data_IF_640704425312
#
_entry.id   IF_640704425312
#
_cell.length_a   1.000
_cell.length_b   1.000
_cell.length_c   1.000
_cell.angle_alpha   90.00
_cell.angle_beta   90.00
_cell.angle_gamma   90.00
#
_symmetry.space_group_name_H-M   'P 1'
#
loop_
_entity.id
_entity.type
_entity.pdbx_description
1 polymer ?
#
# COMPACT_ATOMS: atom_id res chain seq x y z
N UNK A 1 16.92 -24.36 -13.00
CA UNK A 1 17.56 -22.81 -13.13
C UNK A 1 16.85 -21.73 -12.26
N UNK A 2 16.18 -22.30 -10.77
CA UNK A 2 15.40 -21.89 -9.96
C UNK A 2 15.80 -21.08 -8.78
N UNK A 3 17.24 -20.96 -8.64
CA UNK A 3 18.11 -20.82 -7.33
C UNK A 3 18.49 -18.77 -7.47
N UNK A 4 18.53 -18.37 -8.26
CA UNK A 4 18.93 -16.96 -8.31
C UNK A 4 17.52 -16.15 -8.19
N UNK A 5 16.74 -16.10 -8.81
CA UNK A 5 15.84 -15.03 -8.48
C UNK A 5 14.85 -15.68 -7.18
N UNK A 6 14.93 -16.84 -6.92
CA UNK A 6 14.43 -17.36 -5.46
C UNK A 6 15.87 -16.47 -4.41
N UNK A 7 17.14 -16.15 -4.42
CA UNK A 7 17.47 -16.04 -3.53
C UNK A 7 17.39 -14.26 -3.45
N UNK A 8 17.11 -13.94 -4.77
CA UNK A 8 16.85 -12.49 -4.68
C UNK A 8 15.73 -12.28 -3.54
N UNK A 9 15.13 -12.72 -3.89
CA UNK A 9 13.39 -12.65 -3.41
C UNK A 9 13.90 -12.94 -1.66
N UNK A 10 13.93 -13.85 -1.04
CA UNK A 10 14.35 -13.95 0.26
C UNK A 10 15.30 -12.93 0.65
N UNK A 11 16.35 -12.46 0.09
CA UNK A 11 17.15 -10.83 0.10
C UNK A 11 16.24 -10.08 0.24
N UNK A 12 15.45 -9.73 -0.89
CA UNK A 12 14.55 -8.59 0.01
C UNK A 12 13.27 -8.87 1.58
N UNK A 13 12.34 -10.02 1.07
CA UNK A 13 12.05 -10.22 2.38
C UNK A 13 12.59 -9.76 3.50
N UNK A 14 13.78 -10.76 3.91
CA UNK A 14 14.59 -10.51 4.82
C UNK A 14 14.84 -8.82 5.13
N UNK A 15 15.16 -8.51 4.07
CA UNK A 15 15.60 -6.96 4.17
C UNK A 15 13.85 -6.22 4.69
N UNK A 16 13.25 -6.67 3.81
CA UNK A 16 11.69 -5.71 4.47
C UNK A 16 11.42 -6.05 5.85
N UNK A 17 11.68 -6.97 6.32
CA UNK A 17 10.93 -7.55 7.81
C UNK A 17 12.15 -6.58 8.82
N UNK A 18 13.50 -6.62 8.68
CA UNK A 18 14.43 -5.67 9.25
C UNK A 18 14.56 -4.29 8.58
N UNK A 19 14.20 -3.79 7.88
CA UNK A 19 13.47 -2.52 7.67
C UNK A 19 12.34 -2.10 8.23
N UNK A 20 11.65 -2.96 8.35
CA UNK A 20 10.35 -2.36 9.45
C UNK A 20 10.75 -2.28 11.10
N UNK A 21 11.55 -3.74 11.26
CA UNK A 21 11.71 -3.84 13.03
C UNK A 21 12.34 -2.66 13.68
N UNK A 22 13.60 -2.76 12.58
CA UNK A 22 14.71 -2.49 13.31
C UNK A 22 15.04 -0.59 12.82
N UNK A 23 14.10 -0.16 11.36
CA UNK A 23 14.61 0.64 10.71
C UNK A 23 15.98 0.69 9.81
N UNK A 24 15.68 1.40 8.49
CA UNK A 24 16.78 1.67 7.57
C UNK A 24 17.67 1.57 7.79
N UNK A 25 18.26 2.75 8.05
CA UNK A 25 19.52 3.23 8.87
C UNK A 25 20.27 2.30 9.69
N UNK A 26 19.43 1.58 10.77
CA UNK A 26 20.28 0.87 11.78
C UNK A 26 20.29 -0.60 11.15
N UNK A 27 19.96 -1.01 9.98
CA UNK A 27 19.77 -2.06 9.68
C UNK A 27 21.49 -2.34 8.94
N UNK A 28 22.00 -3.51 8.74
CA UNK A 28 23.24 -3.42 8.08
C UNK A 28 22.82 -4.52 7.28
N UNK A 29 23.97 -4.55 5.93
CA UNK A 29 23.83 -5.86 4.90
C UNK A 29 24.23 -7.11 5.59
N UNK A 30 25.56 -6.80 7.17
CA UNK A 30 25.67 -8.08 7.73
C UNK A 30 24.66 -8.93 8.44
N UNK A 31 23.28 -7.90 9.18
CA UNK A 31 22.10 -8.33 9.81
C UNK A 31 21.23 -9.16 8.59
N UNK A 32 21.16 -8.64 6.99
CA UNK A 32 20.28 -9.58 5.99
C UNK A 32 21.07 -10.98 6.26
N UNK A 33 22.57 -10.98 5.99
CA UNK A 33 22.83 -12.08 5.86
C UNK A 33 22.84 -13.27 6.60
N UNK A 34 22.94 -12.69 8.02
CA UNK A 34 23.00 -13.57 8.97
C UNK A 34 21.31 -14.57 9.38
N UNK A 35 20.44 -13.65 8.98
CA UNK A 35 19.34 -13.93 8.52
C UNK A 35 18.96 -15.17 7.30
N UNK A 36 19.72 -15.50 6.68
CA UNK A 36 19.53 -15.95 5.12
C UNK A 36 21.03 -17.34 5.09
N UNK A 37 20.72 -18.21 5.56
CA UNK A 37 21.69 -19.55 5.77
C UNK A 37 22.61 -19.60 4.32
N UNK A 38 23.68 -19.75 4.47
CA UNK A 38 24.38 -20.10 3.33
C UNK A 38 24.99 -18.84 2.44
N UNK A 39 24.26 -17.39 2.49
CA UNK A 39 24.91 -16.28 2.14
C UNK A 39 26.01 -16.02 2.56
N UNK A 40 26.47 -15.32 1.83
CA UNK A 40 28.33 -14.56 2.16
C UNK A 40 27.74 -13.35 1.60
N UNK A 41 28.32 -12.42 2.20
CA UNK A 41 28.42 -10.71 1.78
C UNK A 41 29.07 -10.87 0.11
N UNK A 42 30.09 -12.02 0.02
CA UNK A 42 30.12 -11.89 -1.64
C UNK A 42 28.92 -12.10 -2.50
N UNK A 43 28.18 -13.28 -1.85
CA UNK A 43 26.87 -13.93 -2.20
C UNK A 43 26.08 -12.34 -2.93
N UNK A 44 25.31 -11.31 -1.62
CA UNK A 44 24.75 -10.07 -1.38
C UNK A 44 25.31 -9.28 -2.50
N UNK A 45 26.13 -9.07 -2.82
CA UNK A 45 26.57 -8.15 -3.75
C UNK A 45 26.13 -8.63 -5.25
N UNK A 46 26.51 -9.99 -5.47
CA UNK A 46 25.97 -10.50 -7.11
C UNK A 46 24.50 -9.86 -6.99
N UNK A 47 23.71 -9.87 -5.94
CA UNK A 47 22.24 -9.37 -6.20
C UNK A 47 21.66 -7.78 -6.34
N UNK A 48 22.65 -7.56 -5.10
CA UNK A 48 22.27 -5.99 -5.16
C UNK A 48 23.86 -4.91 -5.18
N UNK A 49 23.76 -3.94 -5.36
CA UNK A 49 24.77 -2.90 -6.07
C UNK A 49 24.97 -2.83 -4.01
N UNK A 50 24.24 -1.83 -3.73
CA UNK A 50 23.57 -1.43 -2.68
C UNK A 50 23.09 -1.84 -1.45
N UNK A 51 23.09 -1.39 -0.04
CA UNK A 51 21.82 -1.27 1.03
C UNK A 51 20.58 -0.69 -0.13
N UNK A 52 21.30 0.66 -0.44
CA UNK A 52 20.00 1.57 -1.30
C UNK A 52 19.49 0.62 -2.04
N UNK A 53 20.12 -0.02 -3.34
CA UNK A 53 19.69 -0.89 -3.72
C UNK A 53 18.76 -2.05 -3.68
N UNK A 54 18.81 -2.61 -2.45
CA UNK A 54 17.90 -3.75 -1.76
C UNK A 54 16.64 -3.04 -1.41
N UNK A 55 16.86 -1.74 -0.60
CA UNK A 55 15.86 -0.73 -0.06
C UNK A 55 14.65 -0.35 -0.95
N UNK A 56 15.25 -0.31 -2.50
CA UNK A 56 14.49 0.06 -3.57
C UNK A 56 13.65 -0.85 -4.19
N UNK A 57 14.39 -2.00 -3.92
CA UNK A 57 13.68 -3.02 -4.24
C UNK A 57 12.92 -3.87 -3.50
N UNK A 58 12.81 -3.76 -1.92
CA UNK A 58 11.94 -3.63 -1.06
C UNK A 58 10.63 -2.92 -1.59
N UNK A 59 11.10 -1.21 -1.48
CA UNK A 59 9.93 -0.65 -1.80
C UNK A 59 8.86 -1.24 -3.13
N UNK A 60 9.68 -1.32 -4.77
CA UNK A 60 8.96 -1.71 -5.19
C UNK A 60 8.42 -3.16 -5.07
N UNK A 61 8.55 -4.02 -4.40
CA UNK A 61 8.35 -5.39 -3.75
C UNK A 61 6.70 -5.24 -3.11
N UNK A 62 6.85 -4.25 -1.83
CA UNK A 62 5.60 -3.34 -0.97
C UNK A 62 4.60 -3.23 -2.38
N UNK A 63 5.16 -2.05 -3.22
CA UNK A 63 4.05 -1.44 -4.37
C UNK A 63 3.66 -2.61 -4.95
N UNK A 64 4.44 -3.36 -5.68
CA UNK A 64 3.82 -4.18 -6.70
C UNK A 64 2.74 -5.53 -6.44
N UNK A 65 2.49 -5.67 -5.02
CA UNK A 65 1.71 -6.74 -4.76
C UNK A 65 0.35 -6.24 -4.98
N UNK A 66 0.04 -5.21 -5.06
CA UNK A 66 -1.20 -4.80 -5.54
C UNK A 66 -1.55 -4.12 -7.11
N UNK A 67 -0.45 -3.88 -7.79
CA UNK A 67 -0.42 -3.70 -9.28
C UNK A 67 -1.51 -4.81 -10.14
N UNK A 68 -1.29 -5.87 -9.95
CA UNK A 68 -2.08 -7.16 -10.75
C UNK A 68 -3.60 -7.20 -10.30
N UNK A 69 -3.77 -7.02 -8.97
CA UNK A 69 -5.27 -6.76 -9.00
C UNK A 69 -5.72 -5.37 -9.23
N UNK A 70 -4.84 -4.57 -8.91
CA UNK A 70 -5.31 -3.23 -9.12
C UNK A 70 -5.42 -2.86 -11.32
N UNK A 71 -4.52 -3.12 -11.61
CA UNK A 71 -4.92 -3.45 -13.80
C UNK A 71 -5.86 -4.38 -13.66
N UNK A 72 -6.47 -5.86 -13.54
CA UNK A 72 -7.51 -6.30 -13.11
C UNK A 72 -8.92 -5.61 -13.52
N UNK A 73 -8.73 -4.61 -12.16
CA UNK A 73 -9.98 -4.13 -12.02
C UNK A 73 -10.10 -3.11 -13.35
N UNK A 74 -8.90 -2.26 -13.63
CA UNK A 74 -8.96 -1.16 -13.79
C UNK A 74 -9.71 -1.36 -15.87
N UNK A 75 -9.19 -2.98 -15.77
CA UNK A 75 -9.54 -3.79 -17.30
C UNK A 75 -10.80 -4.01 -17.09
N UNK A 76 -11.64 -4.00 -15.91
CA UNK A 76 -12.81 -4.87 -15.87
C UNK A 76 -14.26 -3.78 -16.33
N UNK A 77 -14.22 -4.17 -17.63
CA UNK A 77 -15.52 -3.52 -18.40
C UNK A 77 -16.88 -3.70 -17.78
N UNK A 78 -17.19 -4.58 -16.98
CA UNK A 78 -18.42 -4.92 -16.52
C UNK A 78 -18.73 -3.95 -14.94
N UNK A 79 -17.22 -3.12 -14.68
CA UNK A 79 -17.76 -1.84 -13.61
C UNK A 79 -18.02 -0.83 -14.25
N UNK A 80 -18.60 0.11 -13.43
CA UNK A 80 -18.73 1.84 -13.85
C UNK A 80 -17.30 2.28 -12.83
N UNK A 81 -17.04 3.71 -12.92
CA UNK A 81 -16.01 3.77 -11.85
C UNK A 81 -15.84 4.21 -10.55
N UNK A 82 -16.97 4.49 -10.04
CA UNK A 82 -17.42 3.99 -8.21
C UNK A 82 -17.15 2.61 -7.93
N UNK A 83 -17.55 1.90 -8.66
CA UNK A 83 -17.65 0.39 -8.47
C UNK A 83 -16.43 -0.48 -8.67
N UNK A 84 -15.56 0.31 -9.69
CA UNK A 84 -13.89 -0.16 -9.65
C UNK A 84 -13.51 0.75 -8.53
N UNK A 85 -13.59 1.54 -8.63
CA UNK A 85 -12.52 2.59 -6.84
C UNK A 85 -13.53 1.74 -5.47
N UNK A 86 -14.70 0.95 -5.68
CA UNK A 86 -14.98 0.82 -4.31
C UNK A 86 -14.21 -0.86 -4.20
N UNK A 87 -13.99 -1.52 -5.46
CA UNK A 87 -12.98 -3.13 -5.31
C UNK A 87 -12.00 -2.67 -5.07
N UNK A 88 -11.04 -1.64 -5.51
CA UNK A 88 -9.80 -1.18 -5.31
C UNK A 88 -9.52 -1.25 -3.70
N UNK A 89 -10.24 -0.37 -3.47
CA UNK A 89 -10.37 -0.18 -1.97
C UNK A 89 -10.40 -1.41 -0.88
N UNK A 90 -11.71 -2.40 -1.32
CA UNK A 90 -11.81 -4.02 -0.77
C UNK A 90 -11.08 -4.64 -1.08
N UNK A 91 -9.90 -4.60 -1.87
CA UNK A 91 -8.60 -5.17 -2.33
C UNK A 91 -7.80 -5.16 -1.11
N UNK A 92 -7.73 -3.77 -0.77
CA UNK A 92 -6.59 -2.90 0.07
C UNK A 92 -6.72 -3.80 1.32
N UNK A 93 -7.75 -4.05 1.81
CA UNK A 93 -8.70 -4.59 3.19
C UNK A 93 -8.61 -5.99 3.44
N UNK A 94 -8.07 -6.66 2.71
CA UNK A 94 -8.74 -8.06 2.46
C UNK A 94 -7.48 -9.01 2.04
N UNK A 95 -6.10 -7.80 2.67
CA UNK A 95 -4.84 -9.15 2.83
C UNK A 95 -4.05 -9.40 3.50
N UNK A 96 -4.21 -10.54 4.20
CA UNK A 96 -3.57 -10.70 5.24
C UNK A 96 -1.82 -10.65 5.29
N UNK A 97 -1.65 -10.15 4.17
CA UNK A 97 0.00 -8.92 4.13
C UNK A 97 -0.15 -7.90 5.11
N UNK A 98 -1.09 -7.28 4.87
CA UNK A 98 -0.88 -6.15 5.90
C UNK A 98 -1.03 -6.26 7.47
N UNK A 99 -1.41 -7.42 8.06
CA UNK A 99 -1.69 -8.10 9.28
C UNK A 99 -0.05 -8.35 9.78
N UNK A 100 0.60 -8.92 8.61
CA UNK A 100 1.77 -9.28 8.74
C UNK A 100 3.08 -8.06 8.80
N UNK A 101 2.73 -6.53 8.04
CA UNK A 101 3.31 -5.46 7.97
C UNK A 101 3.38 -5.13 9.65
N UNK A 102 1.78 -4.64 9.81
CA UNK A 102 1.40 -4.11 10.82
C UNK A 102 2.36 -4.73 12.19
N UNK A 103 2.10 -6.13 12.63
CA UNK A 103 2.82 -6.88 13.63
C UNK A 103 4.21 -6.26 13.70
N UNK A 104 4.81 -6.45 12.12
CA UNK A 104 6.44 -6.05 12.11
C UNK A 104 6.58 -5.06 12.79
N UNK A 105 6.19 -3.25 11.72
CA UNK A 105 6.41 -2.31 12.10
C UNK A 105 5.12 -1.81 13.08
N UNK A 106 5.11 -1.89 13.70
CA UNK A 106 3.92 -0.79 14.82
C UNK A 106 3.23 0.89 13.87
N UNK A 107 5.00 1.07 14.02
CA UNK A 107 4.70 2.75 13.74
C UNK A 107 5.45 2.96 12.50
N UNK A 108 5.05 3.33 11.16
CA UNK A 108 5.66 3.77 10.09
C UNK A 108 6.30 5.24 9.89
N UNK A 109 6.29 5.97 10.97
CA UNK A 109 6.89 7.16 11.37
C UNK A 109 8.36 7.06 11.88
N UNK A 110 8.39 5.90 12.37
CA UNK A 110 9.84 5.78 12.85
C UNK A 110 10.68 5.21 11.73
N UNK A 111 9.96 4.95 10.84
CA UNK A 111 10.91 4.89 8.91
C UNK A 111 10.82 5.76 8.08
N UNK A 112 11.22 7.48 8.45
CA UNK A 112 11.08 8.55 7.49
C UNK A 112 11.22 7.89 5.97
N UNK A 113 12.25 7.41 5.58
CA UNK A 113 12.64 7.01 4.52
C UNK A 113 11.80 6.21 4.09
N UNK A 114 11.40 5.16 4.59
CA UNK A 114 10.24 4.00 3.98
C UNK A 114 8.42 5.41 3.83
N UNK A 115 8.48 5.93 5.01
CA UNK A 115 7.37 6.87 5.06
C UNK A 115 7.27 7.89 3.40
N UNK A 116 8.65 8.19 3.30
CA UNK A 116 8.19 8.90 1.89
C UNK A 116 8.67 8.08 0.76
N UNK A 117 9.34 7.12 0.48
CA UNK A 117 9.56 5.94 -0.50
C UNK A 117 7.73 5.68 -0.77
N UNK A 118 6.85 5.75 0.49
CA UNK A 118 5.37 5.34 0.40
C UNK A 118 4.69 6.69 -0.43
N UNK A 119 4.65 7.65 0.32
CA UNK A 119 4.29 8.85 -0.41
C UNK A 119 4.76 9.09 -2.15
N UNK A 120 5.88 9.10 -2.19
CA UNK A 120 6.21 8.70 -3.63
C UNK A 120 5.36 7.99 -4.73
N UNK A 121 5.76 6.77 -4.41
CA UNK A 121 4.38 5.57 -5.05
C UNK A 121 3.42 6.27 -5.27
N UNK A 122 2.71 6.89 -4.29
CA UNK A 122 1.42 6.83 -3.99
C UNK A 122 1.14 7.97 -5.25
N UNK A 123 2.01 9.40 -4.87
CA UNK A 123 2.14 10.68 -6.00
C UNK A 123 2.62 9.76 -7.63
N UNK A 124 2.96 9.01 -7.70
CA UNK A 124 4.09 8.95 -9.02
C UNK A 124 3.11 7.38 -9.67
N UNK A 125 2.44 7.02 -9.18
CA UNK A 125 2.35 5.75 -9.78
C UNK A 125 0.98 5.49 -9.16
N UNK A 126 0.72 5.56 -7.88
CA UNK A 126 -1.33 4.75 -7.57
C UNK A 126 -2.11 5.52 -8.05
N UNK A 127 -1.81 7.20 -7.71
CA UNK A 127 -2.69 8.24 -8.55
C UNK A 127 -2.65 8.24 -10.01
N UNK A 128 -1.69 8.85 -10.41
CA UNK A 128 -2.08 8.64 -12.12
C UNK A 128 -2.03 7.18 -12.56
N UNK A 129 -1.78 6.04 -12.20
CA UNK A 129 -2.25 4.85 -13.03
C UNK A 129 -3.38 4.34 -12.58
N UNK A 130 -3.71 4.48 -11.67
CA UNK A 130 -4.94 3.94 -11.13
C UNK A 130 -6.38 4.99 -10.68
N UNK A 131 -6.07 5.82 -9.62
CA UNK A 131 -7.10 6.31 -8.87
C UNK A 131 -7.54 7.33 -9.71
N UNK A 132 -6.46 8.23 -10.47
CA UNK A 132 -7.07 9.11 -11.70
C UNK A 132 -7.87 8.75 -12.38
N UNK A 133 -7.59 7.85 -13.44
CA UNK A 133 -8.33 7.22 -14.53
C UNK A 133 -9.83 6.38 -13.97
N UNK A 134 -9.37 6.28 -13.11
CA UNK A 134 -10.74 5.23 -12.74
C UNK A 134 -12.17 6.53 -11.97
N UNK A 135 -11.29 7.74 -11.48
CA UNK A 135 -12.39 8.94 -11.60
C UNK A 135 -12.95 9.19 -12.49
N UNK A 136 -11.90 9.63 -13.83
CA UNK A 136 -12.38 10.26 -15.05
C UNK A 136 -13.45 9.28 -15.94
N UNK A 137 -13.43 8.11 -15.75
CA UNK A 137 -14.25 6.82 -15.85
C UNK A 137 -15.76 6.73 -14.97
N UNK A 138 -15.67 7.14 -13.92
CA UNK A 138 -17.01 7.47 -13.07
C UNK A 138 -17.10 8.89 -13.22
N UNK A 139 -16.79 9.51 -13.79
CA UNK A 139 -17.19 10.67 -14.10
C UNK A 139 -18.06 11.36 -15.50
N UNK A 140 -17.40 9.98 -16.40
CA UNK A 140 -17.66 10.22 -18.13
C UNK A 140 -19.27 9.13 -17.43
N UNK A 141 -19.25 8.10 -17.06
CA UNK A 141 -20.22 7.20 -16.79
C UNK A 141 -21.43 7.91 -15.94
N UNK A 142 -20.98 8.72 -15.28
CA UNK A 142 -21.93 9.04 -14.45
C UNK A 142 -22.15 9.23 -12.66
N UNK A 143 -21.23 8.23 -12.16
CA UNK A 143 -21.24 7.34 -11.00
C UNK A 143 -20.52 8.19 -10.36
N UNK A 144 -19.70 9.19 -10.66
CA UNK A 144 -18.74 10.09 -9.64
C UNK A 144 -19.34 11.61 -10.23
N UNK A 145 -19.11 12.22 -9.23
CA UNK A 145 -19.85 13.95 -9.53
C UNK A 145 -19.12 14.84 -8.97
N UNK A 146 -17.87 15.10 -10.08
CA UNK A 146 -16.44 16.37 -9.56
C UNK A 146 -16.37 17.17 -10.16
N UNK A 147 -16.33 18.56 -9.98
CA UNK A 147 -15.44 19.69 -10.99
C UNK A 147 -13.99 19.93 -11.11
N UNK A 148 -13.55 18.89 -10.14
CA UNK A 148 -12.07 18.71 -9.42
C UNK A 148 -11.79 17.62 -9.82
N UNK A 149 -11.23 16.13 -10.95
CA UNK A 149 -10.90 15.19 -10.60
C UNK A 149 -9.50 14.74 -10.32
N UNK A 150 -8.61 15.83 -10.26
CA UNK A 150 -7.12 15.62 -9.90
C UNK A 150 -7.52 15.46 -8.35
N UNK A 151 -7.81 17.15 -7.77
CA UNK A 151 -7.91 17.59 -6.26
C UNK A 151 -8.54 15.86 -5.74
N UNK A 152 -10.08 15.27 -6.13
CA UNK A 152 -10.52 14.50 -5.52
C UNK A 152 -9.74 13.38 -5.62
N UNK A 153 -8.80 12.88 -6.43
CA UNK A 153 -8.07 11.81 -6.78
C UNK A 153 -7.19 11.85 -5.66
N UNK A 154 -6.32 12.84 -5.39
CA UNK A 154 -5.42 13.30 -4.50
C UNK A 154 -5.68 12.93 -3.10
N UNK A 155 -6.99 13.83 -2.55
CA UNK A 155 -7.77 13.60 -1.51
C UNK A 155 -7.88 11.95 -0.92
N UNK A 156 -9.03 11.67 -2.11
CA UNK A 156 -9.25 10.06 -1.60
C UNK A 156 -7.73 9.37 -1.42
N UNK A 157 -6.91 9.58 -2.47
CA UNK A 157 -5.27 8.40 -2.38
C UNK A 157 -5.00 8.80 -0.92
N UNK A 158 -4.66 10.17 -0.32
CA UNK A 158 -4.40 10.96 0.72
C UNK A 158 -5.38 10.17 2.00
N UNK A 159 -6.66 10.43 2.33
CA UNK A 159 -7.30 9.71 3.02
C UNK A 159 -7.26 8.29 3.26
N UNK A 160 -7.19 7.32 1.97
CA UNK A 160 -7.34 5.94 2.05
C UNK A 160 -5.72 5.19 2.45
N UNK A 161 -4.50 5.90 1.92
CA UNK A 161 -3.05 5.38 2.25
C UNK A 161 -2.45 5.90 3.29
N UNK A 162 -2.71 6.92 3.27
CA UNK A 162 -2.41 7.93 4.54
C UNK A 162 -3.53 7.90 5.76
N UNK A 163 -4.15 8.41 6.22
CA UNK A 163 -5.28 8.80 7.47
C UNK A 163 -5.75 7.48 7.66
N UNK A 164 -6.31 6.72 6.82
CA UNK A 164 -6.84 4.91 7.43
C UNK A 164 -5.76 4.75 7.99
N UNK A 165 -4.86 4.70 7.34
CA UNK A 165 -3.19 3.67 7.70
C UNK A 165 -3.08 3.91 9.44
N UNK A 166 -3.41 2.56 10.05
CA UNK A 166 -3.32 2.26 11.39
C UNK A 166 -2.00 2.76 11.99
N UNK A 167 -0.99 2.38 11.15
CA UNK A 167 0.81 2.36 11.61
C UNK A 167 1.33 3.88 10.96
N UNK A 168 0.09 4.31 10.94
CA UNK A 168 0.35 6.75 10.57
C UNK A 168 -0.25 7.21 11.93
N UNK A 169 -1.32 6.51 11.59
CA UNK A 169 -2.39 6.90 13.00
C UNK A 169 -3.58 6.56 13.79
N UNK A 170 -1.78 6.00 14.88
CA UNK A 170 -2.40 5.24 15.64
C UNK A 170 -3.16 6.06 16.84
N UNK A 171 -4.63 5.51 17.42
CA UNK A 171 -5.06 6.46 17.64
C UNK A 171 -6.23 5.83 18.96
N UNK A 172 -6.00 5.53 20.17
CA UNK A 172 -6.94 4.66 21.00
C UNK A 172 -8.34 5.30 21.25
N UNK A 173 -7.86 6.26 21.11
CA UNK A 173 -9.62 7.26 20.40
C UNK A 173 -10.54 6.99 19.28
N UNK A 174 -10.17 7.04 17.97
CA UNK A 174 -10.56 7.36 17.19
C UNK A 174 -10.46 5.48 16.49
N UNK A 175 -11.33 4.73 16.52
CA UNK A 175 -11.62 3.58 15.91
C UNK A 175 -11.51 3.70 14.00
N UNK A 176 -11.44 2.51 14.01
CA UNK A 176 -10.50 3.21 12.01
C UNK A 176 -12.08 2.73 11.24
N UNK A 177 -13.10 2.15 11.66
CA UNK A 177 -14.15 1.72 11.58
C UNK A 177 -15.02 3.49 11.27
N UNK A 178 -14.82 4.29 12.37
CA UNK A 178 -15.26 5.74 12.73
C UNK A 178 -14.23 6.61 11.49
N UNK A 179 -13.52 6.47 11.21
CA UNK A 179 -12.59 7.25 10.19
C UNK A 179 -13.23 6.54 9.13
N UNK A 180 -13.45 5.37 8.38
CA UNK A 180 -14.40 4.57 7.70
C UNK A 180 -15.44 5.49 7.43
N UNK A 181 -16.41 5.50 8.05
CA UNK A 181 -17.27 6.24 8.17
C UNK A 181 -17.72 7.87 8.17
N UNK A 182 -16.54 8.18 8.49
CA UNK A 182 -15.92 10.28 7.83
C UNK A 182 -15.58 9.83 6.49
N UNK A 183 -15.02 8.95 6.28
CA UNK A 183 -14.85 9.07 4.98
C UNK A 183 -15.81 8.64 3.92
N UNK A 184 -16.98 7.79 4.26
CA UNK A 184 -18.26 7.96 3.41
C UNK A 184 -19.02 8.78 3.59
N UNK A 185 -18.96 9.52 4.68
CA UNK A 185 -19.72 10.85 4.60
C UNK A 185 -19.18 12.02 3.93
N UNK A 186 -17.74 11.99 3.64
CA UNK A 186 -17.17 12.90 3.11
C UNK A 186 -17.79 12.82 1.54
N UNK A 187 -17.77 11.60 0.97
CA UNK A 187 -17.56 10.77 -0.15
C UNK A 187 -18.47 11.07 -0.80
N UNK A 188 -19.69 11.02 0.14
CA UNK A 188 -21.15 11.17 -0.42
C UNK A 188 -21.71 12.37 -1.15
N UNK A 189 -21.29 13.38 -0.82
CA UNK A 189 -20.89 14.68 -1.68
C UNK A 189 -20.66 14.48 -3.13
N UNK A 190 -20.07 13.69 -3.40
CA UNK A 190 -19.64 13.07 -5.05
C UNK A 190 -20.23 11.99 -5.40
N UNK A 191 -21.21 11.79 -4.53
CA UNK A 191 -22.39 10.18 -5.03
C UNK A 191 -21.62 9.04 -5.02
N UNK A 192 -20.33 8.84 -4.01
CA UNK A 192 -19.33 7.35 -3.40
C UNK A 192 -19.62 7.46 -2.48
N UNK A 193 -20.28 6.07 -2.09
CA UNK A 193 -19.94 5.14 -0.85
C UNK A 193 -19.08 4.24 -1.12
N UNK A 194 -18.30 4.50 -0.56
CA UNK A 194 -16.96 3.66 -0.90
C UNK A 194 -16.87 2.12 0.69
N UNK A 195 -17.36 2.68 1.62
CA UNK A 195 -17.09 1.35 2.48
C UNK A 195 -18.73 0.77 2.79
N UNK A 196 -18.69 -0.30 3.04
CA UNK A 196 -20.44 -1.02 2.92
C UNK A 196 -20.40 -1.57 4.34
N UNK A 197 -21.58 -1.69 4.86
CA UNK A 197 -21.83 -1.90 6.33
C UNK A 197 -21.04 -3.19 6.81
N UNK A 198 -20.72 -4.19 5.79
CA UNK A 198 -20.51 -5.86 5.75
C UNK A 198 -18.66 -5.53 6.21
N UNK A 199 -18.30 -4.59 5.25
CA UNK A 199 -16.34 -4.26 5.32
C UNK A 199 -16.72 -3.34 6.49
N UNK A 200 -17.54 -2.61 7.10
CA UNK A 200 -17.51 -1.51 8.32
C UNK A 200 -17.22 -2.82 9.32
N UNK A 201 -18.47 -3.69 9.97
CA UNK A 201 -18.71 -4.60 10.56
C UNK A 201 -17.88 -5.59 10.63
N UNK A 202 -17.14 -5.88 9.86
CA UNK A 202 -15.50 -6.92 10.10
C UNK A 202 -14.50 -6.49 10.66
N UNK A 203 -14.57 -5.23 10.32
CA UNK A 203 -13.67 -4.28 11.00
C UNK A 203 -14.00 -4.12 12.53
N UNK A 204 -14.78 -3.65 12.94
CA UNK A 204 -15.64 -3.50 14.02
C UNK A 204 -15.00 -4.97 14.87
N UNK A 205 -15.59 -6.34 14.62
CA UNK A 205 -15.28 -7.37 15.45
C UNK A 205 -13.94 -7.85 15.17
N UNK A 206 -12.78 -7.26 14.99
CA UNK A 206 -11.11 -7.50 15.10
C UNK A 206 -10.67 -6.48 15.95
#
# INVERSE_FOLDING_TARGET
MDNKENTRNKIINVACELFLTKGYEETRISDIINRLDGLTKGAIYHYFESKEDIFNSVVNEIGNKNIQIFDEIKRDKSLNGVEKLIKIVKSSFGNENMETITYMSPNLLDNPKLLSAFIIEIRDITIPQYIQPIINEGIADGSIKTKYPNETSEMIAVLLNLWLNPLIFQSEQIKLSNKMKIVNMMLEKFGVKLFDEELISKIENQ
#
